data_IF_686244019187
#
_entry.id   IF_686244019187
#
_cell.length_a   1.000
_cell.length_b   1.000
_cell.length_c   1.000
_cell.angle_alpha   90.00
_cell.angle_beta   90.00
_cell.angle_gamma   90.00
#
_symmetry.space_group_name_H-M   'P 1'
#
loop_
_entity.id
_entity.type
_entity.pdbx_description
1 polymer ?
#
# COMPACT_ATOMS: atom_id res chain seq x y z
N UNK A 1 -17.41 -5.91 -7.46
CA UNK A 1 -16.51 -5.79 -6.39
C UNK A 1 -15.43 -4.45 -6.73
N UNK A 2 -15.05 -3.71 -5.70
CA UNK A 2 -14.35 -2.74 -6.11
C UNK A 2 -12.81 -3.23 -5.54
N UNK A 3 -11.72 -2.92 -6.26
CA UNK A 3 -10.67 -3.23 -5.76
C UNK A 3 -10.30 -2.48 -4.22
N UNK A 4 -10.60 -1.80 -3.58
CA UNK A 4 -10.90 -1.68 -2.21
C UNK A 4 -11.21 -2.75 -1.66
N UNK A 5 -12.83 -3.21 -2.05
CA UNK A 5 -12.97 -4.67 -1.24
C UNK A 5 -12.04 -5.55 -1.49
N UNK A 6 -11.59 -5.91 -2.18
CA UNK A 6 -10.58 -6.99 -2.58
C UNK A 6 -8.91 -7.03 -1.47
N UNK A 7 -8.71 -5.79 -1.71
CA UNK A 7 -7.69 -5.46 -0.91
C UNK A 7 -7.80 -5.33 0.78
N UNK A 8 -9.20 -5.02 1.03
CA UNK A 8 -9.11 -4.58 2.22
C UNK A 8 -9.70 -6.14 2.91
N UNK A 9 -10.58 -6.92 1.70
CA UNK A 9 -10.86 -8.38 2.20
C UNK A 9 -9.59 -9.13 2.71
N UNK A 10 -8.27 -9.25 2.06
CA UNK A 10 -6.90 -9.37 2.09
C UNK A 10 -6.19 -9.10 3.61
N UNK A 11 -6.33 -8.06 3.59
CA UNK A 11 -5.70 -7.35 4.81
C UNK A 11 -6.51 -7.90 6.33
N UNK A 12 -8.21 -8.01 5.98
CA UNK A 12 -8.45 -8.45 7.22
C UNK A 12 -8.43 -9.95 7.35
N UNK A 13 -8.13 -10.81 6.33
CA UNK A 13 -7.59 -11.87 6.26
C UNK A 13 -6.82 -12.77 6.87
N UNK A 14 -5.42 -11.51 6.89
CA UNK A 14 -4.19 -11.25 7.41
C UNK A 14 -4.18 -12.37 9.09
N UNK A 15 -3.65 -13.04 9.33
CA UNK A 15 -3.38 -13.66 10.85
C UNK A 15 -2.47 -13.98 11.44
N UNK A 16 -1.39 -13.83 10.34
CA UNK A 16 0.23 -13.61 11.49
C UNK A 16 1.11 -13.13 10.61
N UNK A 17 0.96 -12.78 9.13
CA UNK A 17 2.25 -11.62 8.27
C UNK A 17 1.15 -10.71 7.50
N UNK A 18 2.00 -9.84 7.03
CA UNK A 18 1.17 -9.19 5.73
C UNK A 18 2.34 -7.99 5.65
N UNK A 19 2.44 -8.24 4.24
CA UNK A 19 3.61 -7.45 3.84
C UNK A 19 3.16 -6.72 2.30
N UNK A 20 3.19 -5.41 2.30
CA UNK A 20 2.39 -4.54 1.07
C UNK A 20 3.42 -3.27 0.81
N UNK A 21 3.47 -3.85 -0.23
CA UNK A 21 4.75 -2.86 -1.39
C UNK A 21 3.44 -2.03 -2.26
N UNK A 22 3.55 -1.03 -2.10
CA UNK A 22 2.61 0.41 -2.75
C UNK A 22 3.49 1.30 -3.26
N UNK A 23 2.79 1.65 -4.65
CA UNK A 23 3.84 2.40 -5.23
C UNK A 23 3.57 3.52 -4.28
N UNK A 24 2.82 4.40 -4.06
CA UNK A 24 2.31 6.08 -3.50
C UNK A 24 1.23 5.40 -2.49
N UNK A 25 1.54 5.72 -1.54
CA UNK A 25 0.60 5.13 -0.16
C UNK A 25 -0.33 6.95 -0.06
N UNK A 26 0.50 7.98 -0.86
CA UNK A 26 -0.67 9.23 -0.61
C UNK A 26 -1.63 9.59 -1.89
N UNK A 27 -2.62 10.27 -1.48
CA UNK A 27 -3.91 10.30 -2.53
C UNK A 27 -3.21 11.60 -3.51
N UNK A 28 -4.14 10.93 -5.13
CA UNK A 28 -3.34 12.27 -6.03
C UNK A 28 -4.90 13.18 -5.86
N UNK A 29 -4.50 14.60 -6.38
CA UNK A 29 -5.77 15.60 -6.12
C UNK A 29 -7.37 14.97 -6.68
N UNK A 30 -7.41 13.78 -7.61
CA UNK A 30 -8.37 13.26 -8.21
C UNK A 30 -9.40 12.72 -6.96
N UNK A 31 -9.37 12.73 -5.26
CA UNK A 31 -9.74 11.81 -4.73
C UNK A 31 -10.28 12.85 -3.53
N UNK A 32 -11.55 12.86 -3.49
CA UNK A 32 -12.21 12.77 -2.22
C UNK A 32 -13.44 11.93 -2.89
N UNK A 33 -12.61 10.74 -2.39
CA UNK A 33 -13.60 9.83 -2.45
C UNK A 33 -14.00 8.80 -1.45
N UNK A 34 -15.33 8.53 -0.47
CA UNK A 34 -15.17 8.34 0.54
C UNK A 34 -14.62 6.77 1.01
N UNK A 35 -14.72 6.07 -0.04
CA UNK A 35 -14.27 4.90 -0.14
C UNK A 35 -12.28 4.69 -0.18
N UNK A 36 -11.80 5.85 -0.37
CA UNK A 36 -10.21 6.06 -0.49
C UNK A 36 -9.71 6.72 1.32
N UNK A 37 -10.65 6.91 2.16
CA UNK A 37 -10.79 7.21 3.23
C UNK A 37 -10.18 5.83 4.02
N UNK A 38 -10.70 5.07 3.64
CA UNK A 38 -10.21 3.70 4.54
C UNK A 38 -8.72 3.42 4.31
N UNK A 39 -7.90 3.90 3.48
CA UNK A 39 -6.89 3.65 3.08
C UNK A 39 -5.85 4.90 3.76
N UNK A 40 -6.22 6.04 4.15
CA UNK A 40 -5.35 6.82 5.15
C UNK A 40 -5.94 7.34 6.37
N UNK A 41 -7.27 6.90 6.83
CA UNK A 41 -7.12 6.77 8.25
C UNK A 41 -6.34 6.05 9.48
N UNK A 42 -6.13 6.83 10.70
CA UNK A 42 -5.38 6.22 11.70
C UNK A 42 -6.09 4.49 12.29
N UNK A 43 -7.50 4.38 11.74
CA UNK A 43 -7.92 3.77 12.27
C UNK A 43 -8.13 2.44 11.00
N UNK A 44 -7.14 2.66 9.86
CA UNK A 44 -6.78 1.58 9.27
C UNK A 44 -6.66 0.34 9.54
N UNK A 45 -7.62 -1.16 8.54
CA UNK A 45 -7.35 -2.31 8.89
C UNK A 45 -6.17 -2.72 9.35
N UNK A 46 -4.72 -2.14 8.63
CA UNK A 46 -3.17 -2.10 8.84
C UNK A 46 -2.93 -2.22 10.33
N UNK A 47 -3.53 -0.80 10.75
CA UNK A 47 -2.80 -0.32 12.23
C UNK A 47 -3.65 -1.47 13.26
N UNK A 48 -4.97 -1.83 12.71
CA UNK A 48 -5.78 -2.66 13.86
C UNK A 48 -5.12 -4.34 13.52
N UNK A 49 -4.27 -4.49 12.35
CA UNK A 49 -3.49 -5.67 12.31
C UNK A 49 -2.62 -5.98 13.11
N UNK A 50 -1.67 -4.53 12.99
CA UNK A 50 -0.27 -4.60 13.65
C UNK A 50 -0.53 -4.68 15.11
N UNK A 51 -2.00 -3.80 15.58
CA UNK A 51 -1.90 -4.09 16.95
C UNK A 51 -2.31 -5.45 17.68
N UNK A 52 -3.08 -5.95 16.61
CA UNK A 52 -3.59 -7.39 16.99
C UNK A 52 -2.27 -8.46 17.10
N UNK A 53 -1.12 -7.86 16.88
CA UNK A 53 -0.11 -8.92 16.67
C UNK A 53 0.38 -9.57 15.39
N UNK A 54 -0.14 -9.30 14.29
CA UNK A 54 0.08 -9.34 13.11
C UNK A 54 0.95 -9.25 13.09
N UNK A 55 2.24 -9.48 11.88
CA UNK A 55 3.58 -9.02 11.27
C UNK A 55 3.44 -7.94 10.67
N UNK A 56 3.40 -6.86 10.22
CA UNK A 56 2.95 -5.86 9.24
C UNK A 56 3.94 -5.48 8.94
N UNK A 57 4.56 -5.19 7.58
CA UNK A 57 5.70 -4.55 6.86
C UNK A 57 4.77 -3.96 5.63
N UNK A 58 5.35 -2.76 5.36
CA UNK A 58 4.66 -1.70 3.99
C UNK A 58 6.13 -1.25 3.75
N UNK A 59 6.16 -1.28 2.37
CA UNK A 59 6.79 -0.42 1.33
C UNK A 59 6.20 0.47 0.66
N UNK A 60 6.71 1.97 0.78
CA UNK A 60 6.16 2.56 -0.27
C UNK A 60 6.81 3.92 -0.35
N UNK A 61 6.39 4.65 -1.25
CA UNK A 61 7.33 5.52 -1.87
C UNK A 61 7.41 6.86 -0.65
N UNK A 62 8.50 7.47 -0.47
CA UNK A 62 8.46 8.88 0.40
C UNK A 62 7.66 9.78 -0.30
N UNK A 63 7.09 10.88 0.26
CA UNK A 63 6.89 12.18 0.11
C UNK A 63 7.23 12.90 -1.10
N UNK A 64 8.31 12.64 -1.37
CA UNK A 64 9.06 13.63 -2.45
C UNK A 64 8.98 12.76 -4.03
N UNK A 65 9.21 11.78 -3.51
CA UNK A 65 9.08 10.83 -4.83
C UNK A 65 7.96 10.62 -5.13
N UNK A 66 6.61 10.46 -4.18
CA UNK A 66 5.47 10.71 -4.93
C UNK A 66 4.86 11.67 -5.53
N UNK A 67 5.09 13.11 -4.99
CA UNK A 67 5.28 14.09 -5.88
C UNK A 67 5.70 13.82 -7.01
N UNK A 68 7.15 13.80 -7.40
CA UNK A 68 7.81 13.22 -8.50
C UNK A 68 6.87 12.83 -9.69
N UNK A 69 6.36 11.27 -9.09
CA UNK A 69 5.58 10.70 -9.53
C UNK A 69 3.79 10.82 -10.19
N UNK A 70 3.21 12.06 -9.26
CA UNK A 70 2.09 12.55 -9.73
C UNK A 70 2.44 13.31 -10.41
N UNK A 71 3.76 14.01 -10.27
CA UNK A 71 3.77 15.06 -11.72
C UNK A 71 3.82 14.35 -13.33
N UNK A 72 4.44 13.12 -13.01
CA UNK A 72 4.94 12.84 -14.19
C UNK A 72 3.76 12.66 -14.82
N UNK A 73 3.03 11.57 -14.06
CA UNK A 73 1.76 11.08 -14.53
C UNK A 73 0.38 12.44 -14.81
N UNK A 74 0.87 13.52 -15.08
CA UNK A 74 -0.15 14.72 -15.52
C UNK A 74 -1.24 14.70 -14.60
N UNK A 75 -0.60 14.41 -12.97
CA UNK A 75 -1.35 14.89 -11.75
C UNK A 75 -1.09 15.32 -10.89
N UNK A 76 -1.58 15.67 -9.75
CA UNK A 76 -0.66 16.47 -8.41
C UNK A 76 -1.22 15.40 -7.44
N UNK A 77 -0.25 15.55 -5.82
CA UNK A 77 -0.51 15.18 -5.00
C UNK A 77 -1.74 15.40 -4.40
N UNK A 78 -2.82 15.00 -3.36
CA UNK A 78 -3.48 15.39 -2.81
C UNK A 78 -3.49 16.73 -1.83
N UNK A 79 -4.07 17.25 -1.60
CA UNK A 79 -4.20 18.54 -0.54
C UNK A 79 -4.02 18.55 0.76
N UNK A 80 -3.30 19.02 1.56
CA UNK A 80 -2.79 19.40 3.10
C UNK A 80 -3.37 17.94 3.86
N UNK A 81 -4.50 18.26 3.86
CA UNK A 81 -5.73 17.31 4.55
C UNK A 81 -5.19 15.83 4.79
N UNK A 82 -5.07 15.14 2.74
CA UNK A 82 -5.02 14.12 2.67
C UNK A 82 -3.61 13.31 3.72
N UNK A 83 -2.75 14.22 2.96
CA UNK A 83 -1.51 14.31 3.15
C UNK A 83 -1.10 14.02 4.81
N UNK A 84 -1.71 14.58 5.51
CA UNK A 84 -1.48 14.62 6.92
C UNK A 84 -2.43 13.18 7.23
N UNK A 85 -3.10 12.87 6.91
CA UNK A 85 -3.79 11.63 7.30
C UNK A 85 -3.17 10.34 7.05
N UNK A 86 -2.70 10.38 5.78
CA UNK A 86 -1.78 9.42 5.06
C UNK A 86 -0.75 9.64 6.41
N UNK A 87 0.05 9.94 6.64
CA UNK A 87 1.38 10.34 7.49
C UNK A 87 0.70 9.97 8.82
N UNK A 88 -0.19 10.21 9.36
CA UNK A 88 -0.83 10.25 10.59
C UNK A 88 -1.04 8.43 10.37
N UNK A 89 -1.49 7.85 9.48
CA UNK A 89 -1.75 6.12 9.33
C UNK A 89 -0.59 5.43 9.51
N UNK A 90 0.50 5.95 8.67
CA UNK A 90 2.00 5.98 8.84
C UNK A 90 2.48 5.32 10.59
N UNK A 91 2.42 6.70 11.23
CA UNK A 91 3.15 6.88 12.12
C UNK A 91 2.23 5.87 13.54
N UNK A 92 0.90 5.61 12.72
CA UNK A 92 0.20 5.33 13.81
C UNK A 92 0.63 3.11 13.57
N UNK A 93 0.47 3.54 11.91
CA UNK A 93 1.36 1.93 12.18
C UNK A 93 2.87 1.66 12.62
N UNK A 94 3.77 1.88 12.72
CA UNK A 94 4.58 2.46 13.41
C UNK A 94 4.39 2.22 15.08
N UNK A 95 3.66 3.06 15.49
CA UNK A 95 3.55 3.07 16.90
C UNK A 95 2.75 1.49 17.47
N UNK A 96 2.23 0.92 16.17
CA UNK A 96 1.18 -0.05 16.76
C UNK A 96 2.38 -1.18 16.35
N UNK A 97 3.83 -1.27 15.91
CA UNK A 97 4.57 -2.30 16.27
C UNK A 97 4.68 -2.56 14.76
N UNK A 98 4.05 -2.61 13.84
CA UNK A 98 4.00 -2.41 12.11
C UNK A 98 5.46 -1.66 11.30
N UNK A 99 5.94 -2.30 10.61
CA UNK A 99 7.67 -1.79 9.98
C UNK A 99 7.30 -0.81 8.85
N UNK A 100 7.50 0.46 8.77
CA UNK A 100 7.63 1.11 7.45
C UNK A 100 8.96 1.16 6.46
N UNK A 101 8.83 1.22 5.60
CA UNK A 101 9.84 1.53 4.52
C UNK A 101 9.73 2.36 3.56
N UNK A 102 10.21 3.74 3.48
CA UNK A 102 10.36 4.73 2.83
C UNK A 102 10.87 4.30 1.70
N UNK A 103 11.01 4.12 0.27
CA UNK A 103 12.20 4.38 -0.57
C UNK A 103 12.13 5.55 -1.65
N UNK A 104 13.27 6.30 -2.16
CA UNK A 104 13.53 7.40 -2.49
C UNK A 104 14.63 7.62 -3.66
N UNK A 105 14.35 8.69 -4.74
CA UNK A 105 15.76 9.10 -5.26
C UNK A 105 16.15 7.53 -6.59
N UNK A 106 15.27 6.73 -6.20
CA UNK A 106 15.11 5.37 -7.58
C UNK A 106 13.73 5.21 -8.26
N UNK A 107 14.02 4.43 -9.59
CA UNK A 107 13.16 4.24 -10.37
C UNK A 107 12.03 3.28 -8.87
N UNK A 108 10.80 4.45 -9.50
CA UNK A 108 9.65 3.87 -8.43
C UNK A 108 8.96 2.64 -8.71
N UNK A 109 8.91 1.78 -7.72
CA UNK A 109 8.14 0.53 -7.44
C UNK A 109 6.67 0.34 -8.32
N UNK A 110 6.99 -0.44 -9.45
CA UNK A 110 6.43 -0.42 -10.39
C UNK A 110 4.91 -1.27 -9.87
N UNK A 111 5.50 -2.21 -9.69
CA UNK A 111 4.21 -3.29 -9.13
C UNK A 111 3.76 -3.11 -7.65
N UNK A 112 2.47 -2.71 -7.46
CA UNK A 112 1.76 -2.17 -5.85
C UNK A 112 0.91 -4.08 -5.77
N UNK A 113 1.31 -4.72 -4.53
CA UNK A 113 0.92 -6.01 -4.16
C UNK A 113 0.66 -5.87 -2.25
N UNK A 114 0.14 -6.99 -2.30
CA UNK A 114 -0.42 -7.28 -0.71
C UNK A 114 0.14 -8.94 -0.76
N UNK A 115 1.06 -9.57 0.47
CA UNK A 115 0.54 -11.00 0.72
C UNK A 115 0.33 -11.41 2.22
N UNK A 116 -0.50 -12.00 2.14
CA UNK A 116 -1.07 -12.13 3.58
C UNK A 116 -0.75 -14.10 3.71
N UNK A 117 0.02 -13.79 5.49
CA UNK A 117 0.24 -15.09 5.94
C UNK A 117 0.88 -16.64 4.73
N UNK A 118 1.65 -15.99 3.77
CA UNK A 118 2.29 -16.10 2.67
C UNK A 118 1.42 -17.09 1.73
N UNK A 119 -0.07 -17.22 1.84
CA UNK A 119 -1.02 -18.18 1.46
C UNK A 119 -2.22 -17.42 0.50
N UNK A 120 -2.35 -15.85 0.31
CA UNK A 120 -3.25 -14.99 -0.58
C UNK A 120 -2.43 -13.82 -1.11
N UNK A 121 -2.75 -13.38 -2.52
CA UNK A 121 -1.82 -12.06 -2.56
C UNK A 121 -2.63 -11.42 -3.56
N UNK A 122 -2.95 -10.08 -3.52
CA UNK A 122 -3.51 -9.27 -3.96
C UNK A 122 -2.56 -8.26 -4.74
N UNK A 123 -2.66 -8.47 -6.47
CA UNK A 123 -1.69 -7.53 -7.14
C UNK A 123 -2.78 -6.30 -7.75
N UNK A 124 -2.14 -5.32 -7.98
CA UNK A 124 -2.89 -3.86 -8.32
C UNK A 124 -2.03 -3.49 -9.18
N UNK A 125 -2.72 -2.58 -10.21
CA UNK A 125 -1.64 -1.53 -10.59
C UNK A 125 -2.26 -0.04 -10.34
N UNK A 126 -0.85 0.73 -9.68
CA UNK A 126 -1.10 2.28 -8.99
C UNK A 126 -0.66 2.30 -7.83
N UNK A 127 -1.22 4.08 -7.77
CA UNK A 127 -1.00 4.19 -6.10
C UNK A 127 -2.65 4.27 -5.55
N UNK A 128 -2.43 3.94 -4.24
CA UNK A 128 -3.41 3.93 -3.67
C UNK A 128 -4.48 5.10 -3.46
N UNK A 129 -4.20 6.09 -4.07
CA UNK A 129 -5.05 7.68 -4.72
C UNK A 129 -4.96 8.13 -6.03
N UNK A 130 -4.34 7.05 -6.89
CA UNK A 130 -4.65 7.52 -8.55
C UNK A 130 -5.80 6.17 -8.95
N UNK A 131 -6.61 5.68 -8.80
CA UNK A 131 -7.42 4.44 -8.73
C UNK A 131 -8.30 5.08 -9.89
N UNK A 132 -8.64 6.26 -10.24
CA UNK A 132 -9.90 6.58 -11.04
C UNK A 132 -8.85 6.69 -12.80
N UNK A 133 -7.31 7.47 -13.33
CA UNK A 133 -6.65 6.60 -14.33
C UNK A 133 -6.67 5.56 -14.43
N UNK A 134 -6.36 4.58 -13.13
CA UNK A 134 -5.82 3.12 -13.54
C UNK A 134 -7.05 2.43 -12.92
N UNK A 135 -7.93 1.89 -13.22
CA UNK A 135 -8.60 0.83 -13.34
C UNK A 135 -8.15 -0.37 -13.50
N UNK A 136 -7.06 -0.17 -13.22
CA UNK A 136 -6.22 -2.05 -13.40
C UNK A 136 -6.54 -3.07 -12.18
N UNK A 137 -6.40 -3.78 -13.66
CA UNK A 137 -7.39 -4.78 -12.68
C UNK A 137 -6.30 -5.65 -11.87
N UNK A 138 -7.49 -6.13 -10.26
CA UNK A 138 -7.12 -6.58 -9.28
C UNK A 138 -6.71 -7.64 -9.72
N UNK A 139 -5.54 -8.69 -9.49
CA UNK A 139 -5.53 -9.68 -9.70
C UNK A 139 -4.88 -10.35 -7.68
N UNK A 140 -6.38 -11.23 -7.49
CA UNK A 140 -6.42 -12.41 -7.07
C UNK A 140 -5.55 -13.34 -6.78
N UNK A 141 -4.95 -14.24 -6.50
CA UNK A 141 -4.29 -15.25 -6.61
C UNK A 141 -4.21 -16.40 -5.49
N UNK A 142 -3.97 -17.25 -4.96
CA UNK A 142 -3.18 -18.34 -3.76
C UNK A 142 -2.24 -19.49 -4.75
N UNK A 143 -2.35 -19.22 -5.79
CA UNK A 143 -0.95 -19.71 -6.61
C UNK A 143 0.45 -19.89 -6.14
N UNK A 144 1.02 -20.70 -5.09
CA UNK A 144 1.96 -20.42 -4.58
C UNK A 144 3.12 -20.26 -4.82
N UNK A 145 3.38 -20.77 -5.94
CA UNK A 145 4.87 -20.49 -6.72
C UNK A 145 4.52 -18.98 -7.40
N UNK A 146 3.76 -18.52 -7.48
CA UNK A 146 3.73 -17.12 -7.84
C UNK A 146 3.84 -15.98 -6.70
N UNK A 147 2.89 -16.61 -5.55
CA UNK A 147 3.23 -15.88 -4.23
C UNK A 147 4.69 -15.93 -3.41
N UNK A 148 5.55 -16.99 -3.86
CA UNK A 148 7.18 -16.97 -3.30
C UNK A 148 7.96 -15.89 -3.90
N UNK A 149 7.28 -15.75 -5.30
CA UNK A 149 7.87 -15.14 -5.84
C UNK A 149 7.53 -13.29 -6.08
N UNK A 150 6.57 -13.34 -4.99
CA UNK A 150 6.52 -11.96 -4.84
C UNK A 150 6.78 -11.26 -3.45
N UNK A 151 7.03 -12.74 -2.50
CA UNK A 151 7.91 -12.45 -1.44
C UNK A 151 8.77 -12.31 -1.29
N UNK A 152 9.71 -12.92 -2.50
CA UNK A 152 11.16 -12.66 -2.96
C UNK A 152 11.16 -11.59 -3.79
N UNK A 153 10.17 -10.58 -3.93
CA UNK A 153 10.23 -9.54 -5.07
C UNK A 153 10.09 -8.23 -3.97
N UNK A 154 9.34 -8.62 -2.65
CA UNK A 154 9.32 -7.87 -1.44
C UNK A 154 10.66 -7.80 -0.49
N UNK A 155 11.03 -8.81 -0.17
CA UNK A 155 12.83 -9.05 0.18
C UNK A 155 13.45 -8.47 -0.31
N UNK A 156 13.64 -8.43 -1.66
CA UNK A 156 14.55 -7.88 -2.54
C UNK A 156 14.58 -6.20 -1.62
N UNK A 157 13.79 -5.66 -2.45
CA UNK A 157 13.59 -4.63 -2.16
C UNK A 157 13.32 -4.01 -0.62
N UNK A 158 12.69 -4.75 0.22
CA UNK A 158 12.84 -4.57 1.73
C UNK A 158 14.51 -5.11 2.43
N UNK A 159 15.59 -5.79 1.75
CA UNK A 159 17.25 -5.49 1.66
C UNK A 159 17.79 -4.98 1.21
N UNK A 160 17.21 -3.82 0.06
CA UNK A 160 18.24 -3.23 -0.72
C UNK A 160 18.33 -1.68 0.58
N UNK A 161 19.85 -1.23 0.71
CA UNK A 161 19.76 -0.27 1.85
C UNK A 161 19.89 0.97 0.66
#
# INVERSE_FOLDING_TARGET
MSIADSFYKLVESASTALDIKVRSPYPGQVVDRPELRKFIDPEHVLVRKAKAGVRCRLICLDPESSQAFFARVGSKMADTPYFERTEAMIAALETAGGHVRRVGGGPAPELSFAVADGERAVLFLGAWGAIQKFEASVFETTDQPFIRFLETAFELCWSCR
#
